data_IF_962650863135
#
_entry.id   IF_962650863135
#
_cell.length_a   1.000
_cell.length_b   1.000
_cell.length_c   1.000
_cell.angle_alpha   90.00
_cell.angle_beta   90.00
_cell.angle_gamma   90.00
#
_symmetry.space_group_name_H-M   'P 1'
#
loop_
_entity.id
_entity.type
_entity.pdbx_description
1 polymer ?
#
# COMPACT_ATOMS: atom_id res chain seq x y z
N UNK A 1 -4.38 -4.71 16.12
CA UNK A 1 -3.68 -3.49 15.24
C UNK A 1 -4.09 -2.46 16.20
N UNK A 2 -3.00 -1.07 15.77
CA UNK A 2 -2.30 -0.06 16.51
C UNK A 2 -3.89 1.10 15.48
N UNK A 3 -3.76 2.11 15.50
CA UNK A 3 -4.49 3.24 15.17
C UNK A 3 -3.61 3.61 13.39
N UNK A 4 -2.11 3.26 13.93
CA UNK A 4 -1.51 3.73 12.85
C UNK A 4 -1.60 2.89 12.10
N UNK A 5 -1.12 1.58 12.61
CA UNK A 5 -1.39 -0.10 11.99
C UNK A 5 -2.67 -0.31 10.81
N UNK A 6 -3.46 0.44 11.38
CA UNK A 6 -4.79 0.38 10.57
C UNK A 6 -4.82 1.93 9.19
N UNK A 7 -4.19 2.69 9.78
CA UNK A 7 -3.77 3.49 8.72
C UNK A 7 -2.90 3.87 7.37
N UNK A 8 -1.67 2.30 7.47
CA UNK A 8 -1.08 1.79 7.02
C UNK A 8 -1.97 1.02 6.23
N UNK A 9 -2.69 0.09 6.94
CA UNK A 9 -3.73 -1.24 6.08
C UNK A 9 -4.82 -0.31 5.14
N UNK A 10 -5.25 0.27 5.86
CA UNK A 10 -5.77 1.29 4.38
C UNK A 10 -5.37 1.63 3.23
N UNK A 11 -4.22 2.64 3.33
CA UNK A 11 -3.01 2.93 2.48
C UNK A 11 -2.93 1.85 1.64
N UNK A 12 -2.43 1.09 1.79
CA UNK A 12 -2.00 -0.32 1.29
C UNK A 12 -3.27 -0.68 0.40
N UNK A 13 -4.30 -1.43 0.79
CA UNK A 13 -5.53 -1.62 0.11
C UNK A 13 -5.83 -0.69 -0.76
N UNK A 14 -5.82 0.68 -0.34
CA UNK A 14 -6.35 1.81 -1.81
C UNK A 14 -5.13 2.11 -2.57
N UNK A 15 -4.55 1.55 -2.35
CA UNK A 15 -3.09 1.71 -3.49
C UNK A 15 -3.66 0.73 -4.35
N UNK A 16 -2.98 -0.20 -3.93
CA UNK A 16 -3.87 -2.00 -4.37
C UNK A 16 -4.60 -1.22 -5.54
N UNK A 17 -6.12 -1.27 -4.83
CA UNK A 17 -7.34 -1.19 -5.68
C UNK A 17 -7.17 0.39 -6.34
N UNK A 18 -6.14 1.59 -6.34
CA UNK A 18 -5.64 2.43 -7.73
C UNK A 18 -5.05 1.78 -8.89
N UNK A 19 -3.99 0.42 -8.26
CA UNK A 19 -3.59 -0.11 -9.26
C UNK A 19 -4.22 -0.66 -10.17
N UNK A 20 -5.59 -1.84 -9.43
CA UNK A 20 -6.10 -2.28 -10.21
C UNK A 20 -7.02 -1.71 -10.97
N UNK A 21 -7.35 -0.52 -10.89
CA UNK A 21 -8.02 0.35 -11.93
C UNK A 21 -6.84 0.46 -12.76
N UNK A 22 -5.87 1.27 -12.49
CA UNK A 22 -4.93 1.78 -13.73
C UNK A 22 -4.60 0.41 -14.45
N UNK A 23 -4.55 -0.94 -13.82
CA UNK A 23 -4.14 -1.96 -15.13
C UNK A 23 -5.60 -2.36 -15.70
N UNK A 24 -6.91 -2.06 -15.15
CA UNK A 24 -8.15 -2.11 -16.03
C UNK A 24 -8.42 -0.89 -17.14
N UNK A 25 -7.93 0.43 -16.62
CA UNK A 25 -8.07 1.03 -17.78
C UNK A 25 -7.02 1.15 -18.67
N UNK A 26 -5.66 0.62 -18.70
CA UNK A 26 -4.93 0.14 -19.30
C UNK A 26 -5.59 -1.37 -20.60
N UNK A 27 -5.96 -1.87 -19.55
CA UNK A 27 -6.41 -3.13 -20.35
C UNK A 27 -7.76 -3.02 -21.45
N UNK A 28 -8.70 -1.88 -21.00
CA UNK A 28 -9.80 -1.15 -22.08
C UNK A 28 -8.86 -0.68 -22.58
N UNK A 29 -8.02 0.35 -22.49
CA UNK A 29 -7.07 1.24 -23.72
C UNK A 29 -6.81 0.30 -24.63
N UNK A 30 -5.86 -1.18 -24.35
CA UNK A 30 -5.44 -1.78 -25.86
C UNK A 30 -6.67 -2.80 -26.25
N UNK A 31 -7.98 -3.18 -25.40
CA UNK A 31 -8.79 -4.06 -26.20
C UNK A 31 -10.43 -3.06 -26.79
N UNK A 32 -10.43 -1.38 -26.21
CA UNK A 32 -11.46 -1.00 -26.55
C UNK A 32 -11.01 0.18 -27.73
N UNK A 33 -9.86 0.26 -28.07
CA UNK A 33 -8.74 1.65 -28.24
C UNK A 33 -9.50 2.94 -27.91
N UNK A 34 -10.24 3.41 -27.00
CA UNK A 34 -10.97 4.67 -26.78
C UNK A 34 -11.10 5.04 -25.38
N UNK A 35 -10.50 4.12 -24.76
CA UNK A 35 -10.47 4.79 -23.06
C UNK A 35 -9.08 5.40 -22.44
N UNK A 36 -8.69 6.71 -22.95
CA UNK A 36 -7.40 7.84 -22.30
C UNK A 36 -8.21 8.14 -21.16
N UNK A 37 -9.11 8.57 -20.62
CA UNK A 37 -9.74 8.85 -19.46
C UNK A 37 -9.67 7.97 -18.23
N UNK A 38 -9.59 6.52 -18.61
CA UNK A 38 -10.09 5.87 -17.25
C UNK A 38 -8.08 5.74 -17.03
N UNK A 39 -7.04 5.45 -17.86
CA UNK A 39 -5.66 5.75 -17.38
C UNK A 39 -5.07 6.96 -16.62
N UNK A 40 -6.11 7.69 -17.27
CA UNK A 40 -5.68 9.66 -17.19
C UNK A 40 -6.44 9.55 -15.54
N UNK A 41 -7.00 9.37 -15.19
CA UNK A 41 -7.93 9.13 -13.88
C UNK A 41 -7.34 8.44 -12.91
N UNK A 42 -7.06 7.23 -12.91
CA UNK A 42 -6.88 6.13 -12.48
C UNK A 42 -4.86 6.63 -12.51
N UNK A 43 -4.64 6.68 -13.22
CA UNK A 43 -2.87 7.28 -13.25
C UNK A 43 -2.84 7.96 -12.29
N UNK A 44 -3.75 9.84 -11.62
CA UNK A 44 -3.43 10.44 -11.24
C UNK A 44 -3.75 10.21 -9.54
N UNK A 45 -5.35 9.18 -9.48
CA UNK A 45 -5.29 8.97 -7.90
C UNK A 45 -4.28 7.56 -7.75
N UNK A 46 -3.52 6.72 -8.68
CA UNK A 46 -2.74 5.98 -8.53
C UNK A 46 -1.76 7.01 -7.07
N UNK A 47 -0.94 7.39 -8.54
CA UNK A 47 -0.22 8.40 -8.08
C UNK A 47 -0.34 9.67 -6.41
N UNK A 48 -1.31 9.82 -6.13
CA UNK A 48 -1.90 10.11 -4.74
C UNK A 48 -1.86 9.59 -3.80
N UNK A 49 -2.52 8.35 -4.19
CA UNK A 49 -2.39 7.13 -2.92
C UNK A 49 -1.18 6.12 -2.81
N UNK A 50 -0.07 6.43 -3.68
CA UNK A 50 1.14 5.78 -3.56
C UNK A 50 2.16 7.15 -2.72
N UNK A 51 1.60 8.21 -2.60
CA UNK A 51 2.36 9.11 -1.63
C UNK A 51 1.57 8.97 -0.44
N UNK A 52 0.43 8.39 -0.21
CA UNK A 52 -0.10 8.60 0.80
C UNK A 52 0.18 7.25 1.55
N UNK A 53 0.80 6.20 1.11
CA UNK A 53 1.12 4.83 1.64
C UNK A 53 2.72 5.07 1.96
N UNK A 54 3.62 5.92 1.13
CA UNK A 54 4.70 6.78 1.67
C UNK A 54 4.71 7.00 2.81
N UNK A 55 3.62 8.01 3.01
CA UNK A 55 3.56 8.37 4.41
C UNK A 55 3.14 7.60 5.31
N UNK A 56 2.08 6.85 5.05
CA UNK A 56 1.86 6.09 6.19
C UNK A 56 2.51 5.68 6.78
N UNK A 57 3.00 4.33 5.46
CA UNK A 57 4.68 3.33 5.80
C UNK A 57 5.40 4.53 7.25
N UNK A 58 6.10 5.62 6.61
CA UNK A 58 7.55 6.56 7.52
C UNK A 58 6.38 5.88 9.07
N UNK A 59 4.94 6.87 9.08
CA UNK A 59 4.45 7.11 10.02
C UNK A 59 4.35 5.61 10.77
N UNK A 60 3.77 4.44 10.03
CA UNK A 60 4.07 3.71 10.54
C UNK A 60 5.84 2.89 11.14
N UNK A 61 6.12 2.65 10.68
CA UNK A 61 7.89 2.86 10.81
C UNK A 61 8.52 3.52 11.93
N UNK A 62 8.23 4.39 12.02
CA UNK A 62 8.55 5.36 13.29
C UNK A 62 7.48 5.24 14.26
N UNK A 63 6.50 5.36 14.65
CA UNK A 63 5.18 4.76 15.46
C UNK A 63 5.62 3.42 15.96
N UNK A 64 5.67 2.49 15.16
CA UNK A 64 5.37 0.78 15.83
C UNK A 64 6.84 0.17 15.88
N UNK A 65 8.13 1.21 15.79
CA UNK A 65 9.52 0.66 15.64
C UNK A 65 9.75 -0.08 14.91
N UNK A 66 9.36 -0.35 14.13
CA UNK A 66 9.90 -1.52 12.57
C UNK A 66 11.01 -1.58 12.18
N UNK A 67 11.56 -2.37 12.53
CA UNK A 67 13.40 -2.77 12.14
C UNK A 67 12.91 -2.19 10.27
N UNK A 68 15.04 -1.61 10.48
CA UNK A 68 14.75 -1.25 9.13
C UNK A 68 14.60 -1.65 7.81
N UNK A 69 14.56 -3.21 7.80
CA UNK A 69 14.08 -4.00 6.45
C UNK A 69 12.62 -4.05 6.05
N UNK A 70 11.94 -3.60 7.12
CA UNK A 70 10.74 -3.90 7.28
C UNK A 70 10.04 -2.57 6.23
N UNK A 71 10.55 -1.21 6.69
CA UNK A 71 10.71 0.05 6.25
C UNK A 71 11.28 -0.51 4.62
N UNK A 72 11.70 -1.07 4.52
CA UNK A 72 12.54 -0.94 3.18
C UNK A 72 11.84 -1.96 2.08
N UNK A 73 11.28 -2.68 2.87
CA UNK A 73 10.43 -3.87 2.07
C UNK A 73 9.03 -3.15 1.55
N UNK A 74 8.47 -2.54 3.01
CA UNK A 74 7.32 -1.24 2.42
C UNK A 74 7.26 -0.44 1.22
N UNK A 75 8.53 0.00 0.64
CA UNK A 75 8.36 0.87 -0.44
C UNK A 75 9.03 -0.04 -1.23
N UNK A 76 9.72 -1.28 -1.43
CA UNK A 76 9.88 -1.58 -2.24
C UNK A 76 8.23 -2.73 -2.79
N UNK A 77 7.61 -2.81 -1.98
CA UNK A 77 5.95 -3.47 -2.35
C UNK A 77 5.42 -2.15 -3.03
N UNK A 78 5.36 -1.22 -2.86
CA UNK A 78 4.62 -0.20 -3.38
C UNK A 78 5.20 0.13 -5.17
N UNK A 79 6.51 -0.53 -5.77
CA UNK A 79 6.99 -0.74 -7.45
C UNK A 79 6.28 -1.85 -7.96
N UNK A 80 6.08 -2.99 -7.39
CA UNK A 80 5.42 -3.63 -8.08
C UNK A 80 3.97 -3.70 -7.78
N UNK A 81 3.11 -3.86 -8.77
CA UNK A 81 1.25 -3.81 -8.89
C UNK A 81 1.33 -4.43 -7.88
N UNK A 82 -0.11 -4.31 -6.81
CA UNK A 82 -0.80 -4.89 -6.20
C UNK A 82 0.25 -5.66 -4.91
N UNK A 83 1.28 -5.44 -4.76
CA UNK A 83 2.30 -5.95 -4.24
C UNK A 83 2.02 -5.55 -2.12
N UNK A 84 1.59 -4.18 -2.63
CA UNK A 84 1.03 -3.41 -0.83
C UNK A 84 0.30 -4.16 -0.58
N UNK A 85 -1.09 -4.84 -0.57
CA UNK A 85 -1.82 -5.55 -0.11
C UNK A 85 -1.04 -6.97 0.28
N UNK A 86 -0.36 -7.93 -0.04
CA UNK A 86 0.19 -9.13 0.43
C UNK A 86 0.71 -8.80 1.41
N UNK A 87 2.08 -7.57 1.44
CA UNK A 87 3.12 -6.99 2.57
C UNK A 87 1.96 -6.88 3.41
N UNK A 88 0.96 -6.46 3.54
CA UNK A 88 0.05 -5.45 4.27
C UNK A 88 -0.30 -7.06 5.37
N UNK A 89 -0.87 -7.91 4.77
CA UNK A 89 -1.47 -8.79 5.10
C UNK A 89 -0.07 -10.22 5.94
N UNK A 90 0.87 -9.72 5.49
CA UNK A 90 2.00 -10.71 6.21
C UNK A 90 2.83 -9.63 7.37
N UNK A 91 2.60 -8.38 6.95
CA UNK A 91 3.12 -7.67 8.13
C UNK A 91 1.92 -7.73 9.34
N UNK A 92 0.73 -8.04 8.80
CA UNK A 92 -0.05 -8.08 10.07
C UNK A 92 0.27 -9.46 10.98
N UNK A 93 0.12 -10.32 10.27
CA UNK A 93 0.62 -11.85 10.14
C UNK A 93 1.57 -12.29 11.77
N UNK A 94 2.64 -10.93 11.40
CA UNK A 94 4.11 -11.04 11.95
C UNK A 94 3.97 -10.45 13.03
N UNK A 95 2.73 -9.62 13.54
CA UNK A 95 2.40 -8.29 14.40
C UNK A 95 3.18 -7.10 14.40
N UNK A 96 3.77 -6.79 12.86
CA UNK A 96 4.58 -5.32 12.61
C UNK A 96 2.97 -4.47 12.95
N UNK A 97 1.86 -4.70 12.80
CA UNK A 97 0.70 -3.58 12.83
C UNK A 97 -0.04 -3.59 14.13
N UNK A 98 0.98 -4.18 14.70
CA UNK A 98 0.46 -3.91 16.84
C UNK A 98 1.32 -2.76 17.35
N UNK A 99 0.98 -2.72 18.38
CA UNK A 99 1.61 -2.01 19.38
C UNK A 99 3.13 -2.04 19.71
N UNK A 100 4.28 -1.42 19.81
CA UNK A 100 5.49 -2.36 20.25
C UNK A 100 5.57 -3.32 21.54
N UNK A 101 4.32 -2.59 22.41
CA UNK A 101 4.43 -3.53 23.66
C UNK A 101 3.30 -5.04 23.65
N UNK A 102 2.33 -4.79 22.59
CA UNK A 102 2.03 -6.42 22.00
C UNK A 102 2.87 -7.04 21.32
N UNK A 103 4.10 -6.98 20.75
CA UNK A 103 4.64 -7.55 20.45
C UNK A 103 5.51 -8.23 20.93
N UNK A 104 5.87 -7.92 22.48
CA UNK A 104 6.73 -8.90 23.38
C UNK A 104 6.26 -10.11 24.18
N UNK A 105 5.15 -9.77 23.88
CA UNK A 105 4.02 -10.62 24.53
C UNK A 105 3.09 -12.22 24.03
N UNK A 106 3.60 -12.17 22.95
CA UNK A 106 3.42 -13.23 21.92
C UNK A 106 4.74 -14.06 21.67
#
# INVERSE_FOLDING_TARGET
MSPVGRLFAAAAVFEGLTWAGLLLGMLLKYGTQTTELGVWLFGRLHGAAFLLYVVASLLAALRLRWPWWAWALSLLAALPPLVTVPLELWFRRIGLLGAPGQRAVE
#
